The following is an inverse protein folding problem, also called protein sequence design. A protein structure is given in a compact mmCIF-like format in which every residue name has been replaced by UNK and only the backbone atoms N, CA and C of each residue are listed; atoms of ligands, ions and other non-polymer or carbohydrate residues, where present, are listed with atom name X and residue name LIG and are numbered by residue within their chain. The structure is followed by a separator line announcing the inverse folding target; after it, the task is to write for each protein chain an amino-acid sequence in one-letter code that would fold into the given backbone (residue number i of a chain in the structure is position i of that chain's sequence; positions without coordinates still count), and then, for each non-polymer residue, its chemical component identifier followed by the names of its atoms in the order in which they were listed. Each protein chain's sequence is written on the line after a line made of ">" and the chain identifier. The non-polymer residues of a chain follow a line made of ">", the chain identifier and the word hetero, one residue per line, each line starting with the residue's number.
data_IF_557149076106
#
_entry.id   IF_557149076106
#
_cell.length_a   1.000
_cell.length_b   1.000
_cell.length_c   1.000
_cell.angle_alpha   90.00
_cell.angle_beta   90.00
_cell.angle_gamma   90.00
#
_symmetry.space_group_name_H-M   'P 1'
#
loop_
_entity.id
_entity.type
_entity.pdbx_description
1 polymer ?
#
# COMPACT_ATOMS: atom_id res chain seq x y z
N UNK A 1 -15.49 7.54 13.20
CA UNK A 1 -15.32 6.38 12.54
C UNK A 1 -15.31 6.98 10.72
N UNK A 2 -14.36 7.15 10.36
CA UNK A 2 -14.67 7.45 8.77
C UNK A 2 -14.39 6.19 7.90
N UNK A 3 -15.93 5.82 7.44
CA UNK A 3 -16.22 4.91 6.51
C UNK A 3 -14.86 4.54 5.74
N UNK A 4 -14.34 3.27 5.57
CA UNK A 4 -12.96 2.63 4.70
C UNK A 4 -13.29 3.74 3.94
N UNK A 5 -12.11 4.70 4.11
CA UNK A 5 -11.45 5.55 2.47
C UNK A 5 -11.67 4.72 1.65
N UNK A 6 -12.24 4.69 0.43
CA UNK A 6 -12.77 4.14 -0.68
C UNK A 6 -11.52 4.75 -1.20
N UNK A 7 -10.71 3.97 -1.97
CA UNK A 7 -9.46 4.03 -2.96
C UNK A 7 -9.85 5.12 -3.53
N UNK A 8 -9.58 6.16 -3.08
CA UNK A 8 -9.20 7.63 -4.30
C UNK A 8 -9.22 7.06 -6.05
N UNK A 9 -8.28 6.05 -6.04
CA UNK A 9 -7.41 5.77 -7.05
C UNK A 9 -8.86 4.46 -8.00
N UNK A 10 -8.98 3.68 -6.66
CA UNK A 10 -10.10 2.59 -7.53
C UNK A 10 -11.27 3.64 -7.96
N UNK A 11 -11.71 4.06 -7.34
CA UNK A 11 -13.05 5.17 -7.58
C UNK A 11 -12.76 5.76 -9.17
N UNK A 12 -11.81 6.19 -9.04
CA UNK A 12 -10.87 6.69 -10.44
C UNK A 12 -11.40 5.66 -11.77
N UNK A 13 -10.43 4.35 -11.01
CA UNK A 13 -11.20 3.07 -12.50
C UNK A 13 -12.72 2.87 -12.88
N UNK A 14 -13.17 3.15 -11.47
CA UNK A 14 -14.95 2.50 -11.57
C UNK A 14 -15.19 3.42 -12.36
N UNK A 15 -15.13 4.23 -12.43
CA UNK A 15 -15.89 4.98 -13.51
C UNK A 15 -15.90 4.59 -15.26
N UNK A 16 -14.35 3.93 -15.11
CA UNK A 16 -14.93 3.36 -16.90
C UNK A 16 -14.94 1.64 -17.08
N UNK A 17 -15.39 1.18 -16.01
CA UNK A 17 -16.72 -0.13 -15.78
C UNK A 17 -17.51 0.34 -17.22
N UNK A 18 -18.82 1.18 -17.38
CA UNK A 18 -19.45 0.99 -18.20
C UNK A 18 -18.64 1.66 -19.67
N UNK A 19 -18.02 2.01 -19.96
CA UNK A 19 -17.04 2.22 -20.95
C UNK A 19 -16.43 1.32 -21.39
N UNK A 20 -16.81 0.89 -23.13
CA UNK A 20 -15.68 -0.40 -23.54
C UNK A 20 -14.64 0.15 -23.80
N UNK A 21 -13.71 -0.75 -23.73
CA UNK A 21 -12.26 -0.47 -23.96
C UNK A 21 -12.10 -2.15 -24.65
N UNK A 22 -11.58 -1.62 -25.90
CA UNK A 22 -10.85 -2.56 -27.04
C UNK A 22 -12.59 -3.56 -27.63
N UNK A 23 -13.56 -2.70 -27.29
CA UNK A 23 -14.70 -3.62 -27.79
C UNK A 23 -15.84 -4.30 -26.59
N UNK A 24 -14.51 -4.34 -24.98
CA UNK A 24 -15.53 -4.69 -24.02
C UNK A 24 -15.52 -4.21 -22.93
N UNK A 25 -16.90 -4.77 -21.97
CA UNK A 25 -16.56 -4.17 -20.52
C UNK A 25 -16.02 -5.02 -19.53
N UNK A 26 -15.43 -4.23 -18.97
CA UNK A 26 -14.35 -4.58 -17.60
C UNK A 26 -14.62 -4.35 -16.64
N UNK A 27 -14.60 -4.72 -15.75
CA UNK A 27 -14.45 -4.43 -14.12
C UNK A 27 -13.25 -3.93 -13.84
N UNK A 28 -12.49 -2.96 -13.48
CA UNK A 28 -11.19 -2.21 -13.28
C UNK A 28 -11.15 -1.79 -12.07
N UNK A 29 -9.74 -2.25 -11.39
CA UNK A 29 -9.52 -2.02 -10.07
C UNK A 29 -7.99 -1.35 -10.54
N UNK A 30 -7.09 -0.61 -9.38
CA UNK A 30 -6.47 0.30 -9.47
C UNK A 30 -5.32 -0.46 -9.71
N UNK A 31 -4.22 0.11 -9.97
CA UNK A 31 -2.67 -0.50 -10.66
C UNK A 31 -2.10 0.60 -10.58
N UNK A 32 -0.80 0.33 -9.30
CA UNK A 32 0.32 1.34 -9.15
C UNK A 32 1.64 1.33 -9.73
N UNK A 33 1.52 1.92 -11.40
CA UNK A 33 2.60 1.74 -12.06
C UNK A 33 4.08 1.89 -11.24
N UNK A 34 5.11 1.58 -11.37
CA UNK A 34 6.37 1.95 -10.32
C UNK A 34 6.65 2.63 -11.28
N UNK A 35 6.72 3.06 -12.73
CA UNK A 35 7.73 3.82 -13.50
C UNK A 35 7.02 5.28 -13.89
N UNK A 36 5.12 4.92 -13.58
CA UNK A 36 4.58 6.22 -13.98
C UNK A 36 2.89 6.50 -13.13
N UNK A 37 3.21 6.14 -11.82
CA UNK A 37 2.69 6.41 -10.02
C UNK A 37 1.29 7.12 -10.66
N UNK A 38 1.50 8.17 -11.38
CA UNK A 38 0.78 9.35 -11.51
C UNK A 38 -0.35 9.24 -12.76
N UNK A 39 -0.13 8.31 -13.40
CA UNK A 39 -1.11 8.04 -14.55
C UNK A 39 -2.09 7.28 -13.87
N UNK A 40 -3.52 6.80 -14.80
CA UNK A 40 -4.58 6.01 -13.97
C UNK A 40 -4.63 4.68 -15.02
N UNK A 41 -3.37 3.62 -14.52
CA UNK A 41 -3.32 2.72 -14.88
C UNK A 41 -4.50 1.73 -14.01
N UNK A 42 -5.08 0.88 -14.81
CA UNK A 42 -6.03 -0.36 -14.42
C UNK A 42 -5.96 -1.12 -14.51
N UNK A 43 -6.24 -2.12 -13.76
CA UNK A 43 -6.26 -4.16 -13.99
C UNK A 43 -7.67 -4.15 -14.34
N UNK A 44 -7.75 -5.38 -15.14
CA UNK A 44 -8.81 -5.92 -15.31
C UNK A 44 -9.38 -7.12 -14.46
N UNK A 45 -10.23 -7.17 -13.89
CA UNK A 45 -10.06 -8.43 -12.53
C UNK A 45 -10.14 -9.49 -12.63
N UNK A 46 -10.73 -9.95 -13.59
CA UNK A 46 -10.77 -11.30 -14.04
C UNK A 46 -10.55 -11.14 -15.38
N UNK A 47 -9.37 -10.26 -16.09
CA UNK A 47 -8.11 -11.21 -16.77
C UNK A 47 -6.58 -10.22 -16.01
N UNK A 48 -5.64 -11.09 -17.52
CA UNK A 48 -4.36 -10.70 -16.86
C UNK A 48 -3.29 -9.55 -17.63
N UNK A 49 -4.55 -8.56 -17.52
CA UNK A 49 -4.07 -7.22 -18.33
C UNK A 49 -4.10 -5.91 -17.78
N UNK A 50 -3.23 -4.73 -17.65
CA UNK A 50 -3.38 -3.86 -17.12
C UNK A 50 -3.16 -2.99 -18.27
N UNK A 51 -3.92 -1.49 -18.50
CA UNK A 51 -4.02 -0.53 -19.23
C UNK A 51 -4.26 0.57 -18.66
N UNK A 52 -3.71 1.68 -19.39
CA UNK A 52 -3.92 3.26 -19.19
C UNK A 52 -5.00 3.52 -19.59
N UNK A 53 -5.85 3.95 -18.59
CA UNK A 53 -6.80 4.43 -18.83
C UNK A 53 -7.08 5.96 -18.98
N UNK A 54 -6.02 6.87 -18.50
CA UNK A 54 -6.18 8.20 -19.01
C UNK A 54 -4.52 8.74 -18.43
N UNK A 55 -4.00 9.71 -18.91
CA UNK A 55 -2.99 10.39 -18.43
C UNK A 55 -2.57 10.67 -17.55
N UNK A 56 -3.52 11.31 -16.46
CA UNK A 56 -3.32 11.12 -15.01
C UNK A 56 -4.04 10.82 -14.60
N UNK A 57 -4.15 10.31 -13.27
CA UNK A 57 -5.27 10.80 -11.92
C UNK A 57 -5.40 12.34 -11.50
N UNK A 58 -6.54 11.93 -10.55
CA UNK A 58 -6.74 13.09 -10.36
C UNK A 58 -5.89 13.91 -9.14
N UNK A 59 -6.06 14.87 -8.98
CA UNK A 59 -4.96 15.77 -7.94
C UNK A 59 -5.10 15.07 -6.44
N UNK A 60 -4.29 14.97 -5.45
CA UNK A 60 -4.48 14.71 -4.20
C UNK A 60 -4.96 12.73 -3.87
N UNK A 61 -4.23 12.38 -5.39
CA UNK A 61 -4.35 10.78 -5.28
C UNK A 61 -2.75 9.89 -5.08
N UNK A 62 -3.26 9.19 -3.83
CA UNK A 62 -1.79 8.63 -3.20
C UNK A 62 -1.03 7.91 -4.58
N UNK A 63 0.77 8.77 -4.97
CA UNK A 63 1.48 7.79 -5.89
C UNK A 63 1.53 6.88 -5.44
N UNK A 64 1.96 6.10 -4.18
CA UNK A 64 2.65 4.88 -3.88
C UNK A 64 2.09 4.74 -2.52
N UNK A 65 1.63 2.88 -1.90
CA UNK A 65 1.30 2.29 -1.31
C UNK A 65 2.30 2.76 0.07
N UNK A 66 1.39 2.76 0.75
CA UNK A 66 2.38 3.33 2.51
C UNK A 66 3.05 4.50 2.38
N UNK A 67 3.41 5.67 1.15
CA UNK A 67 3.36 6.52 1.45
C UNK A 67 2.30 7.66 1.40
N UNK A 68 2.66 9.26 1.98
CA UNK A 68 1.83 10.28 1.82
C UNK A 68 1.84 10.85 0.77
N UNK A 69 2.84 10.73 -0.09
CA UNK A 69 3.26 11.29 -1.30
C UNK A 69 1.81 11.33 -2.51
N UNK A 70 1.39 12.63 -2.89
CA UNK A 70 0.36 12.86 -3.35
C UNK A 70 0.82 13.03 -5.18
N UNK A 71 -0.22 12.73 -6.28
CA UNK A 71 -0.41 13.23 -7.59
C UNK A 71 -0.47 14.46 -7.30
N UNK A 72 -0.14 15.46 -8.05
CA UNK A 72 -0.64 16.77 -8.66
C UNK A 72 0.38 17.31 -9.80
N UNK A 73 -0.81 17.57 -10.75
CA UNK A 73 -0.37 17.75 -12.44
C UNK A 73 0.52 16.74 -12.69
N UNK A 74 -0.24 15.77 -12.70
CA UNK A 74 0.71 13.88 -13.08
C UNK A 74 1.95 13.69 -12.54
N UNK A 75 2.36 14.92 -11.66
CA UNK A 75 3.55 14.58 -11.10
C UNK A 75 3.46 13.77 -9.58
N UNK A 76 4.41 12.92 -9.18
CA UNK A 76 4.24 12.58 -7.57
C UNK A 76 5.22 13.15 -6.76
N UNK A 77 4.35 14.41 -5.90
CA UNK A 77 5.06 15.31 -4.76
C UNK A 77 4.94 14.45 -3.52
N UNK A 78 6.36 14.41 -2.54
CA UNK A 78 6.63 14.29 -1.38
C UNK A 78 5.03 15.17 -0.20
N UNK A 79 4.31 14.29 0.54
CA UNK A 79 4.16 14.96 1.98
C UNK A 79 4.63 14.90 3.29
N UNK A 80 4.42 15.56 3.98
CA UNK A 80 5.21 15.04 4.89
C UNK A 80 4.12 14.30 6.08
N UNK A 81 4.59 14.29 7.50
CA UNK A 81 4.14 13.96 8.49
C UNK A 81 2.83 15.07 8.70
N UNK A 82 3.24 15.86 8.69
CA UNK A 82 2.58 17.23 9.32
C UNK A 82 1.36 17.29 8.08
N UNK A 83 1.20 16.77 6.99
CA UNK A 83 0.07 16.43 5.97
C UNK A 83 0.24 17.75 5.10
N UNK A 84 1.51 18.44 4.98
CA UNK A 84 2.09 19.68 3.96
C UNK A 84 2.51 19.04 2.62
N UNK A 85 2.27 19.21 1.82
CA UNK A 85 2.67 19.17 0.04
C UNK A 85 4.12 20.01 0.19
N UNK A 86 5.38 18.81 -0.20
CA UNK A 86 6.73 19.58 0.24
C UNK A 86 7.09 19.48 1.54
N UNK A 87 6.41 19.61 2.59
CA UNK A 87 7.10 18.90 3.85
C UNK A 87 8.33 17.95 3.74
N UNK A 88 9.49 18.38 4.26
CA UNK A 88 10.53 17.08 4.52
C UNK A 88 10.56 16.75 5.58
N UNK A 89 9.34 16.66 6.43
CA UNK A 89 9.18 16.24 7.81
C UNK A 89 8.55 14.35 7.62
N UNK A 90 9.20 13.76 8.67
CA UNK A 90 8.92 12.41 8.32
C UNK A 90 8.63 12.25 10.39
N UNK A 91 7.80 10.75 10.59
CA UNK A 91 7.65 10.34 11.99
C UNK A 91 8.72 9.37 12.27
N UNK A 92 8.84 10.08 13.32
CA UNK A 92 10.40 9.78 13.89
C UNK A 92 10.32 8.22 14.49
N UNK A 93 11.11 7.46 15.38
CA UNK A 93 10.87 6.06 15.68
C UNK A 93 10.11 5.77 16.92
N UNK A 94 9.50 7.06 17.40
CA UNK A 94 8.82 7.21 18.49
C UNK A 94 7.62 7.16 18.21
N UNK A 95 7.05 7.64 16.57
CA UNK A 95 5.77 7.73 15.66
C UNK A 95 5.30 9.04 16.30
N UNK A 96 6.30 10.19 16.48
CA UNK A 96 6.14 11.44 16.39
C UNK A 96 6.56 12.45 15.17
N UNK A 97 5.49 13.17 14.61
CA UNK A 97 6.09 13.80 13.32
C UNK A 97 6.95 15.00 13.57
N UNK A 98 7.96 15.18 12.85
CA UNK A 98 9.40 15.52 12.99
C UNK A 98 9.97 15.97 14.45
N UNK A 99 10.03 14.85 15.05
CA UNK A 99 10.41 14.78 16.22
C UNK A 99 11.89 14.02 15.98
N UNK A 100 12.63 14.00 17.10
CA UNK A 100 14.43 13.60 17.43
C UNK A 100 14.36 12.41 17.48
N UNK A 101 13.41 11.73 17.95
CA UNK A 101 13.61 10.23 18.83
C UNK A 101 14.09 10.04 20.74
N UNK A 102 13.16 11.41 21.00
CA UNK A 102 13.92 11.56 22.71
C UNK A 102 12.56 11.14 23.55
N UNK A 103 11.11 11.16 23.03
CA UNK A 103 9.79 10.98 23.34
C UNK A 103 9.82 9.23 23.64
N UNK A 104 10.63 8.86 23.39
CA UNK A 104 10.63 7.39 23.56
C UNK A 104 11.94 6.69 23.83
N UNK A 105 12.00 5.69 24.45
CA UNK A 105 12.98 4.60 24.86
C UNK A 105 13.14 3.36 24.07
N UNK A 106 14.08 3.52 23.32
CA UNK A 106 14.40 2.28 22.88
C UNK A 106 15.13 0.80 24.20
N UNK A 107 14.04 0.17 23.36
CA UNK A 107 13.83 -1.53 24.17
C UNK A 107 14.85 -2.38 23.47
N UNK A 108 15.87 -2.23 24.56
CA UNK A 108 16.63 -3.78 24.32
C UNK A 108 16.86 -5.09 24.80
N UNK A 109 16.12 -5.93 23.44
CA UNK A 109 16.01 -7.17 23.52
C UNK A 109 17.42 -8.05 23.60
N UNK A 110 17.37 -9.12 24.04
CA UNK A 110 18.14 -10.16 24.19
C UNK A 110 17.75 -11.38 24.23
N UNK A 111 17.97 -11.92 22.44
CA UNK A 111 17.58 -13.99 22.21
C UNK A 111 18.28 -14.67 23.60
N UNK A 112 17.54 -15.12 24.42
CA UNK A 112 18.11 -16.12 25.09
C UNK A 112 17.91 -17.44 24.82
N UNK A 113 18.66 -18.50 24.52
CA UNK A 113 18.12 -19.50 24.03
C UNK A 113 17.55 -20.35 25.46
N UNK A 114 16.53 -20.89 25.49
CA UNK A 114 15.99 -21.64 26.26
C UNK A 114 16.03 -22.70 26.01
N UNK A 115 16.59 -23.84 27.06
CA UNK A 115 16.29 -25.39 26.47
C UNK A 115 14.89 -25.85 26.96
N UNK A 116 14.81 -25.96 25.40
CA UNK A 116 13.22 -26.85 25.12
C UNK A 116 13.30 -28.36 25.97
N UNK A 117 12.22 -28.88 27.09
CA UNK A 117 12.89 -29.98 28.03
C UNK A 117 12.25 -30.88 26.16
N UNK A 118 12.15 -31.99 26.33
CA UNK A 118 12.01 -32.78 25.84
C UNK A 118 10.77 -33.22 25.30
N UNK A 119 9.62 -33.03 24.48
CA UNK A 119 7.81 -33.22 24.55
C UNK A 119 8.08 -34.93 24.86
N UNK A 120 6.87 -35.17 25.89
CA UNK A 120 7.10 -35.86 26.98
C UNK A 120 6.23 -37.00 26.09
N UNK A 121 5.87 -36.85 25.19
CA UNK A 121 5.48 -37.84 23.82
C UNK A 121 6.38 -37.87 22.75
N UNK A 122 6.40 -39.06 21.36
CA UNK A 122 7.17 -39.60 20.71
C UNK A 122 6.14 -39.82 19.69
N UNK A 123 5.62 -38.95 18.90
CA UNK A 123 4.90 -39.75 17.55
C UNK A 123 5.27 -41.08 16.72
N UNK A 124 4.79 -42.11 17.45
CA UNK A 124 4.40 -43.66 17.54
C UNK A 124 4.09 -43.69 16.26
N UNK A 125 4.71 -43.92 14.41
CA UNK A 125 3.86 -43.74 13.50
C UNK A 125 3.76 -45.21 13.42
N UNK A 126 2.51 -45.48 13.95
CA UNK A 126 2.62 -47.33 13.65
C UNK A 126 2.34 -47.18 11.87
N UNK A 127 3.57 -47.98 10.96
CA UNK A 127 3.66 -48.23 10.13
C UNK A 127 2.27 -49.80 9.86
N UNK A 128 1.12 -49.29 9.49
CA UNK A 128 0.18 -50.20 8.71
C UNK A 128 0.19 -50.54 7.68
N UNK A 129 1.00 -52.09 7.94
CA UNK A 129 1.32 -52.88 6.44
C UNK A 129 0.28 -53.00 5.65
#
# INVERSE_FOLDING_TARGET
>A
ACPDSQDFRAAQCAVYNPIPYRGRLYEWLPYQDPEDPCSLTCHAKSYSFVAKLAPNVKDGTRCREGSLDMCVQGKCLPVGCDLQLGSEKKVDECGVCGGDGSSCRRLVYVWGKTPFSPCSVSCGGVRIL
#
